data_IF_827848010830
#
_entry.id   IF_827848010830
#
_cell.length_a   1.000
_cell.length_b   1.000
_cell.length_c   1.000
_cell.angle_alpha   90.00
_cell.angle_beta   90.00
_cell.angle_gamma   90.00
#
_symmetry.space_group_name_H-M   'P 1'
#
loop_
_entity.id
_entity.type
_entity.pdbx_description
1 polymer ?
#
# COMPACT_ATOMS: atom_id res chain seq x y z
N UNK A 1 -23.63 12.37 -3.98
CA UNK A 1 -23.36 11.98 -2.71
C UNK A 1 -21.81 11.80 -2.21
N UNK A 2 -21.12 12.85 -1.30
CA UNK A 2 -20.19 12.91 -1.57
C UNK A 2 -19.56 11.10 -0.68
N UNK A 3 -19.04 10.56 -1.66
CA UNK A 3 -18.41 9.11 -0.89
C UNK A 3 -18.08 9.07 0.72
N UNK A 4 -18.33 8.26 1.38
CA UNK A 4 -17.24 8.38 2.37
C UNK A 4 -15.77 7.36 2.56
N UNK A 5 -15.58 8.33 1.71
CA UNK A 5 -13.79 8.17 1.75
C UNK A 5 -13.53 7.62 3.30
N UNK A 6 -12.61 6.91 2.86
CA UNK A 6 -11.42 6.47 4.18
C UNK A 6 -10.63 7.62 4.42
N UNK A 7 -10.67 7.94 5.95
CA UNK A 7 -10.56 9.14 6.95
C UNK A 7 -9.62 8.40 7.90
N UNK A 8 -8.61 9.62 8.49
CA UNK A 8 -7.84 8.94 8.85
C UNK A 8 -8.72 8.89 10.38
N UNK A 9 -8.42 7.80 11.13
CA UNK A 9 -8.73 6.92 12.01
C UNK A 9 -10.00 5.53 11.67
N UNK A 10 -9.91 5.76 10.63
CA UNK A 10 -11.29 4.91 9.86
C UNK A 10 -10.55 3.32 10.09
N UNK A 11 -11.53 2.10 10.42
CA UNK A 11 -10.82 0.67 11.10
C UNK A 11 -10.54 0.65 9.57
N UNK A 12 -9.44 -0.74 9.10
CA UNK A 12 -8.94 -0.84 7.98
C UNK A 12 -10.03 -1.58 7.68
N UNK A 13 -10.32 -1.01 5.94
CA UNK A 13 -11.31 -2.39 5.13
C UNK A 13 -11.32 -3.98 5.34
N UNK A 14 -12.35 -3.84 4.74
CA UNK A 14 -12.46 -5.88 4.72
C UNK A 14 -12.04 -6.47 3.35
N UNK A 15 -11.29 -7.36 3.06
CA UNK A 15 -10.97 -7.26 1.54
C UNK A 15 -10.53 -8.63 1.63
N UNK A 16 -11.01 -9.27 0.19
CA UNK A 16 -10.22 -10.68 0.05
C UNK A 16 -11.22 -11.69 0.72
N UNK A 17 -10.52 -12.77 0.06
CA UNK A 17 -9.69 -13.42 -0.20
C UNK A 17 -8.96 -12.79 -1.80
N UNK A 18 -7.36 -12.43 -1.71
CA UNK A 18 -7.15 -12.36 -3.38
C UNK A 18 -5.85 -12.88 -3.74
N UNK A 19 -5.73 -13.18 -4.53
CA UNK A 19 -4.82 -14.41 -4.98
C UNK A 19 -3.00 -13.52 -5.26
N UNK A 20 -2.47 -13.68 -4.40
CA UNK A 20 -1.00 -13.16 -3.83
C UNK A 20 0.01 -13.97 -5.43
N UNK A 21 1.01 -13.33 -5.51
CA UNK A 21 1.78 -13.55 -6.87
C UNK A 21 2.46 -14.58 -5.92
N UNK A 22 2.37 -14.90 -4.45
CA UNK A 22 3.31 -16.12 -3.78
C UNK A 22 2.59 -17.55 -3.57
N UNK A 23 1.64 -17.65 -4.10
CA UNK A 23 0.66 -18.69 -4.70
C UNK A 23 -0.35 -18.32 -2.74
N UNK A 24 -0.39 -17.68 -2.42
CA UNK A 24 -1.21 -17.73 -0.74
C UNK A 24 -2.35 -16.77 -1.03
N UNK A 25 -3.95 -17.02 -0.86
CA UNK A 25 -4.32 -16.05 -1.03
C UNK A 25 -4.76 -15.48 0.28
N UNK A 26 -4.86 -13.97 0.20
CA UNK A 26 -4.85 -13.12 1.31
C UNK A 26 -6.04 -12.11 1.62
N UNK A 27 -6.23 -12.30 2.83
CA UNK A 27 -7.49 -11.60 3.20
C UNK A 27 -7.31 -10.46 4.80
N UNK A 28 -8.25 -9.00 4.49
CA UNK A 28 -7.25 -8.09 5.55
C UNK A 28 -7.55 -9.01 7.29
N UNK A 29 -8.25 -9.89 7.46
CA UNK A 29 -7.91 -10.56 8.83
C UNK A 29 -6.89 -11.28 9.06
N UNK A 30 -5.86 -11.64 7.58
CA UNK A 30 -4.34 -11.93 7.78
C UNK A 30 -3.45 -11.26 8.51
N UNK A 31 -3.82 -9.71 8.88
CA UNK A 31 -2.95 -9.18 9.04
C UNK A 31 -3.44 -8.93 11.21
N UNK A 32 -4.44 -9.40 11.26
CA UNK A 32 -4.71 -9.20 12.68
C UNK A 32 -3.94 -8.96 13.77
N UNK A 33 -2.66 -10.16 13.92
CA UNK A 33 -1.39 -9.99 14.57
C UNK A 33 -0.27 -8.97 14.24
N UNK A 34 -0.53 -8.22 13.47
CA UNK A 34 0.47 -7.44 12.68
C UNK A 34 0.60 -5.76 14.01
N UNK A 35 1.43 -5.44 13.99
CA UNK A 35 1.95 -4.03 14.88
C UNK A 35 1.63 -3.05 13.59
N UNK A 36 1.96 -2.89 12.60
CA UNK A 36 1.10 -1.87 11.69
C UNK A 36 1.03 -2.89 10.10
N UNK A 37 0.10 -2.15 9.57
CA UNK A 37 -0.03 -2.86 8.17
C UNK A 37 0.36 -1.38 7.01
N UNK A 38 0.92 -1.57 5.99
CA UNK A 38 1.55 -0.61 4.97
C UNK A 38 0.59 -1.47 4.07
N UNK A 39 -0.63 -0.73 3.41
CA UNK A 39 -1.06 -0.97 1.79
C UNK A 39 -0.52 0.13 0.68
N UNK A 40 -0.34 -0.49 -0.35
CA UNK A 40 0.85 0.57 -0.73
C UNK A 40 -0.67 -0.25 -2.43
N UNK A 41 -1.52 0.75 -2.91
CA UNK A 41 -2.00 0.23 -4.56
C UNK A 41 -0.77 1.16 -5.64
N UNK A 42 -0.24 -0.28 -6.13
CA UNK A 42 0.49 -0.29 -7.13
C UNK A 42 0.04 -0.80 -8.79
N UNK A 43 1.04 -1.17 -9.58
CA UNK A 43 0.74 -1.83 -10.37
C UNK A 43 2.50 -1.64 -11.37
N UNK A 44 2.43 -3.02 -12.58
CA UNK A 44 3.80 -3.25 -12.95
C UNK A 44 4.02 -2.32 -13.88
N UNK A 45 3.76 -1.00 -14.16
CA UNK A 45 4.40 -0.65 -15.58
C UNK A 45 4.14 0.91 -15.28
N UNK A 46 3.69 1.77 -14.13
CA UNK A 46 3.83 2.88 -13.65
C UNK A 46 5.76 3.38 -12.88
N UNK A 47 5.77 4.32 -14.27
CA UNK A 47 6.55 4.91 -13.65
C UNK A 47 7.42 5.55 -12.51
N UNK A 48 6.19 5.88 -11.78
CA UNK A 48 6.50 6.19 -10.54
C UNK A 48 6.52 5.23 -8.99
N UNK A 49 5.66 3.49 -9.44
CA UNK A 49 5.69 2.64 -9.07
C UNK A 49 7.47 2.52 -9.22
N UNK A 50 7.72 1.99 -10.55
CA UNK A 50 9.28 1.64 -10.37
C UNK A 50 10.14 2.31 -9.93
N UNK A 51 9.80 3.97 -9.63
CA UNK A 51 11.66 4.44 -9.19
C UNK A 51 11.35 3.95 -7.56
N UNK A 52 9.81 3.42 -7.03
CA UNK A 52 10.00 3.21 -5.36
C UNK A 52 9.98 1.73 -4.98
N UNK A 53 10.16 0.96 -5.96
CA UNK A 53 10.16 -0.31 -5.67
C UNK A 53 11.29 -1.22 -4.95
N UNK A 54 12.32 -0.75 -5.00
CA UNK A 54 13.85 -0.42 -4.57
C UNK A 54 14.01 0.15 -2.73
N UNK A 55 13.03 1.06 -2.79
CA UNK A 55 12.85 1.79 -1.69
C UNK A 55 11.84 0.71 -0.74
N UNK A 56 10.33 0.45 -1.87
CA UNK A 56 9.56 -0.62 -0.90
C UNK A 56 10.33 -1.91 -0.42
N UNK A 57 11.24 -2.35 -0.98
CA UNK A 57 12.07 -3.60 -0.45
C UNK A 57 12.75 -3.44 0.77
N UNK A 58 13.19 -2.54 0.83
CA UNK A 58 14.21 -1.89 1.93
C UNK A 58 13.59 -1.55 3.06
N UNK A 59 12.12 -1.10 2.85
CA UNK A 59 11.46 -1.05 4.13
C UNK A 59 10.88 -1.73 4.49
N UNK A 60 10.53 -2.82 3.74
CA UNK A 60 10.26 -4.23 4.18
C UNK A 60 11.22 -4.80 4.92
N UNK A 61 11.68 -4.77 4.45
CA UNK A 61 13.36 -5.97 5.40
C UNK A 61 13.95 -5.12 6.45
N UNK A 62 13.44 -3.72 6.50
CA UNK A 62 13.97 -2.83 7.52
C UNK A 62 12.71 -3.23 8.74
N UNK A 63 11.61 -3.44 8.31
CA UNK A 63 10.46 -2.98 9.40
C UNK A 63 9.67 -4.63 9.80
N UNK A 64 10.24 -5.65 8.95
CA UNK A 64 9.43 -7.05 9.37
C UNK A 64 9.71 -7.31 10.67
N UNK A 65 11.23 -7.44 11.17
CA UNK A 65 11.52 -7.51 12.30
C UNK A 65 10.63 -6.64 13.62
N UNK A 66 9.93 -5.31 13.19
CA UNK A 66 9.84 -5.21 13.71
C UNK A 66 7.82 -4.56 13.82
N UNK A 67 7.25 -5.93 13.63
CA UNK A 67 5.83 -6.26 12.90
C UNK A 67 5.45 -5.78 12.39
N UNK A 68 5.63 -5.15 11.35
CA UNK A 68 5.40 -4.72 10.40
C UNK A 68 5.12 -5.33 9.13
N UNK A 69 3.91 -5.52 8.62
CA UNK A 69 3.67 -6.34 7.05
C UNK A 69 3.32 -5.06 5.48
N UNK A 70 3.82 -4.94 4.64
CA UNK A 70 3.47 -4.44 3.57
C UNK A 70 2.82 -5.25 2.65
N UNK A 71 1.81 -5.33 1.86
CA UNK A 71 0.32 -5.57 0.82
C UNK A 71 0.64 -4.27 -0.32
N UNK A 72 1.08 -4.71 -1.21
CA UNK A 72 0.68 -3.98 -2.51
C UNK A 72 -0.41 -4.40 -3.28
N UNK A 73 -1.26 -3.82 -3.62
CA UNK A 73 -2.33 -4.31 -4.40
C UNK A 73 -2.96 -3.67 -5.81
N UNK A 74 -2.94 -4.69 -6.61
CA UNK A 74 -2.89 -3.91 -8.23
C UNK A 74 -4.14 -4.27 -8.44
N UNK A 75 -5.02 -3.10 -8.89
CA UNK A 75 -6.25 -2.77 -9.16
C UNK A 75 -6.55 -2.31 -10.35
N UNK A 76 -5.80 -2.06 -11.20
CA UNK A 76 -5.64 -1.74 -12.48
C UNK A 76 -6.47 -2.88 -13.67
N UNK A 77 -7.29 -2.19 -14.58
CA UNK A 77 -8.05 -3.14 -15.48
C UNK A 77 -7.46 -3.36 -16.51
N UNK A 78 -7.50 -4.66 -16.81
CA UNK A 78 -6.85 -5.52 -17.73
C UNK A 78 -6.94 -5.79 -19.23
N UNK A 79 -7.95 -4.75 -19.58
CA UNK A 79 -8.24 -5.11 -21.11
C UNK A 79 -7.70 -4.19 -22.15
N UNK A 80 -7.54 -2.83 -21.41
CA UNK A 80 -6.36 -2.30 -22.21
C UNK A 80 -5.04 -1.97 -21.76
N UNK A 81 -4.83 -2.85 -20.62
CA UNK A 81 -3.40 -2.56 -20.13
C UNK A 81 -3.48 -3.84 -19.56
N UNK A 82 -2.96 -4.98 -20.69
CA UNK A 82 -2.90 -6.44 -20.39
C UNK A 82 -1.45 -6.78 -19.64
N UNK A 83 -0.81 -5.34 -19.20
CA UNK A 83 0.85 -5.53 -18.64
C UNK A 83 0.64 -5.58 -17.53
N UNK A 84 -0.56 -5.16 -17.53
CA UNK A 84 -1.21 -5.39 -15.82
C UNK A 84 -1.77 -6.83 -15.21
N UNK A 85 -2.15 -7.73 -15.94
CA UNK A 85 -2.74 -8.89 -15.55
C UNK A 85 -1.75 -9.69 -14.28
N UNK A 86 -2.46 -10.55 -13.38
CA UNK A 86 -1.89 -11.21 -12.66
C UNK A 86 -0.71 -12.17 -13.00
N UNK A 87 -0.40 -12.30 -14.24
CA UNK A 87 0.83 -13.26 -14.99
C UNK A 87 2.15 -12.27 -15.22
N UNK A 88 1.82 -11.20 -15.29
CA UNK A 88 2.69 -9.63 -15.50
C UNK A 88 2.69 -9.56 -13.61
N UNK A 89 2.46 -9.58 -12.93
CA UNK A 89 2.48 -9.56 -11.45
C UNK A 89 3.91 -10.37 -11.19
N UNK A 90 3.34 -11.54 -11.24
CA UNK A 90 3.98 -12.86 -10.88
C UNK A 90 5.80 -12.88 -11.51
N UNK A 91 5.50 -12.43 -12.72
CA UNK A 91 6.66 -12.09 -13.34
C UNK A 91 7.43 -10.80 -12.77
N UNK A 92 6.83 -10.00 -12.27
CA UNK A 92 7.39 -8.35 -11.81
C UNK A 92 7.97 -8.76 -10.44
N UNK A 93 6.87 -9.74 -9.35
CA UNK A 93 7.51 -10.05 -8.30
C UNK A 93 9.23 -10.48 -8.28
N UNK A 94 8.96 -11.51 -9.29
CA UNK A 94 10.30 -12.64 -9.66
C UNK A 94 11.33 -11.87 -9.99
N UNK A 95 11.45 -11.43 -10.94
CA UNK A 95 12.23 -10.19 -11.35
C UNK A 95 13.30 -9.37 -9.89
N UNK A 96 12.21 -8.60 -9.50
CA UNK A 96 12.18 -7.76 -8.67
C UNK A 96 13.00 -8.22 -7.96
N UNK A 97 12.54 -9.54 -6.45
CA UNK A 97 12.41 -10.39 -5.76
C UNK A 97 12.01 -9.47 -4.35
N UNK A 98 10.73 -8.96 -4.75
CA UNK A 98 9.85 -8.40 -4.11
C UNK A 98 9.56 -9.58 -2.82
N UNK A 99 9.96 -8.87 -1.64
CA UNK A 99 9.88 -9.25 -0.07
C UNK A 99 8.75 -9.22 0.54
N UNK A 100 7.52 -8.11 -0.18
CA UNK A 100 6.00 -8.15 0.13
C UNK A 100 4.85 -8.43 -0.43
N UNK A 101 4.36 -8.96 0.01
CA UNK A 101 3.16 -9.48 -0.74
C UNK A 101 2.80 -8.38 -1.98
N UNK A 102 2.25 -8.96 -2.95
CA UNK A 102 2.04 -8.71 -4.15
C UNK A 102 0.70 -9.28 -4.70
N UNK A 103 -1.15 -8.67 -4.41
CA UNK A 103 -1.84 -9.21 -4.58
C UNK A 103 -2.80 -8.96 -5.96
N UNK A 104 -3.68 -9.25 -6.62
CA UNK A 104 -4.75 -8.63 -7.56
C UNK A 104 -5.80 -8.51 -6.92
N UNK A 105 -6.42 -7.12 -7.07
CA UNK A 105 -7.36 -6.97 -6.82
C UNK A 105 -8.64 -6.41 -8.53
N UNK A 106 -8.82 -7.84 -8.53
CA UNK A 106 -9.47 -7.58 -9.85
C UNK A 106 -10.91 -7.24 -10.13
N UNK A 107 -11.80 -7.11 -8.93
CA UNK A 107 -13.06 -6.66 -9.25
C UNK A 107 -12.87 -5.00 -8.64
N UNK A 108 -11.81 -4.26 -8.25
CA UNK A 108 -11.62 -3.25 -7.75
C UNK A 108 -12.38 -2.78 -7.03
N UNK A 109 -13.12 -3.81 -6.14
CA UNK A 109 -13.30 -3.21 -5.07
C UNK A 109 -12.97 -3.20 -3.39
N UNK A 110 -11.48 -3.42 -3.82
CA UNK A 110 -10.82 -3.03 -2.97
C UNK A 110 -9.71 -1.80 -2.93
N UNK A 111 -9.86 -1.18 -4.26
CA UNK A 111 -9.38 0.30 -4.36
C UNK A 111 -10.46 1.10 -4.46
N UNK A 112 -11.86 0.83 -4.37
CA UNK A 112 -12.96 1.72 -4.19
C UNK A 112 -13.04 1.72 -2.49
N UNK A 113 -12.99 0.51 -2.13
CA UNK A 113 -13.41 0.57 -0.11
C UNK A 113 -12.18 1.82 -0.07
N UNK A 114 -11.03 1.28 -0.32
CA UNK A 114 -9.56 2.93 0.07
C UNK A 114 -10.21 3.99 -0.49
N UNK A 115 -10.94 4.35 -1.51
CA UNK A 115 -11.27 5.35 -2.07
C UNK A 115 -9.77 5.78 -2.56
N UNK A 116 -8.91 4.66 -3.08
CA UNK A 116 -7.73 4.97 -3.83
C UNK A 116 -7.69 5.83 -5.24
N UNK A 117 -6.66 6.34 -5.60
CA UNK A 117 -6.57 6.77 -6.98
C UNK A 117 -5.27 7.20 -7.53
N UNK A 118 -4.55 6.96 -7.15
CA UNK A 118 -3.02 7.09 -7.53
C UNK A 118 -2.02 5.47 -7.31
N UNK A 119 -1.31 5.23 -8.08
CA UNK A 119 0.06 4.57 -7.65
C UNK A 119 1.31 4.77 -8.04
N UNK A 120 2.31 5.28 -6.93
CA UNK A 120 1.96 4.23 -5.70
C UNK A 120 0.72 5.20 -4.51
N UNK A 121 -0.01 4.54 -3.66
CA UNK A 121 -0.64 5.25 -3.28
C UNK A 121 -0.61 4.50 -1.74
N UNK A 122 0.14 5.10 -0.51
CA UNK A 122 -0.12 4.40 0.75
C UNK A 122 -0.69 4.63 1.39
N UNK A 123 -1.04 3.36 2.52
CA UNK A 123 -1.76 3.79 3.44
C UNK A 123 -1.36 2.90 4.56
N UNK A 124 -1.13 3.78 6.00
CA UNK A 124 -0.94 3.13 6.59
C UNK A 124 -1.83 3.09 8.14
N UNK A 125 -2.01 1.13 8.72
CA UNK A 125 -2.78 1.06 10.05
C UNK A 125 -2.43 0.59 11.32
N UNK A 126 -2.49 1.08 12.30
CA UNK A 126 -1.60 0.45 13.34
C UNK A 126 -2.85 0.61 14.53
N UNK A 127 -2.42 0.10 15.56
CA UNK A 127 -3.62 0.33 16.98
C UNK A 127 -3.62 1.57 17.28
N UNK A 128 -5.14 2.06 17.28
CA UNK A 128 -5.22 3.42 18.06
C UNK A 128 -5.68 3.57 19.49
N UNK A 129 -5.58 3.92 20.13
CA UNK A 129 -6.01 4.40 21.89
C UNK A 129 -7.29 4.15 21.98
N UNK A 130 -7.43 3.03 22.83
CA UNK A 130 -9.13 3.36 22.77
C UNK A 130 -9.88 2.37 21.63
N UNK A 131 -9.74 1.95 20.67
CA UNK A 131 -9.77 1.50 19.54
C UNK A 131 -9.41 -0.16 19.71
N UNK A 132 -10.43 -0.74 19.04
CA UNK A 132 -10.30 -2.67 18.84
C UNK A 132 -9.72 -2.57 17.13
N UNK A 133 -8.29 -3.16 17.06
CA UNK A 133 -8.38 -3.40 15.73
C UNK A 133 -7.35 -2.22 14.69
N UNK A 134 -7.16 -2.44 13.86
CA UNK A 134 -5.93 -1.52 12.98
C UNK A 134 -6.83 -0.15 12.40
N UNK A 135 -6.42 0.48 12.48
CA UNK A 135 -6.91 2.10 11.87
C UNK A 135 -6.19 2.78 11.32
N UNK A 136 -6.51 3.81 10.57
CA UNK A 136 -5.92 4.22 9.40
C UNK A 136 -5.07 5.73 10.09
N UNK A 137 -4.14 5.82 10.33
CA UNK A 137 -2.99 6.68 10.52
C UNK A 137 -2.06 7.61 9.77
N UNK A 138 -2.30 7.61 8.56
CA UNK A 138 -1.70 7.90 7.63
C UNK A 138 -1.74 7.80 5.93
N UNK A 139 -1.88 8.40 5.02
CA UNK A 139 -2.46 8.25 4.22
C UNK A 139 -1.18 9.64 2.67
N UNK A 140 -0.44 8.62 1.83
CA UNK A 140 -0.32 9.63 0.75
C UNK A 140 1.03 8.92 0.37
N UNK A 141 1.35 9.84 -0.07
CA UNK A 141 3.58 9.27 -0.41
C UNK A 141 4.33 8.32 0.67
N UNK A 142 5.43 8.08 -0.24
CA UNK A 142 6.59 7.20 0.35
C UNK A 142 7.19 8.28 1.00
N UNK A 143 7.62 9.02 0.34
CA UNK A 143 8.95 10.06 0.47
C UNK A 143 8.95 11.35 -0.15
N UNK A 144 9.36 12.78 -0.05
CA UNK A 144 9.46 13.81 -1.08
C UNK A 144 10.07 13.87 -2.26
N UNK A 145 10.90 12.58 -2.93
CA UNK A 145 11.61 12.81 -3.97
C UNK A 145 11.52 11.47 -4.85
N UNK A 146 10.70 11.14 -5.74
CA UNK A 146 10.57 9.74 -5.88
C UNK A 146 11.48 9.44 -7.31
N UNK A 147 12.23 10.51 -8.12
CA UNK A 147 12.99 10.41 -8.74
C UNK A 147 14.31 10.25 -8.34
N UNK A 148 14.88 10.68 -6.44
CA UNK A 148 16.17 10.07 -6.55
C UNK A 148 16.34 10.49 -4.94
N UNK A 149 16.23 8.78 -4.67
CA UNK A 149 16.28 8.41 -3.13
C UNK A 149 17.54 9.19 -2.26
N UNK A 150 18.23 9.34 -2.85
CA UNK A 150 19.31 10.44 -2.64
C UNK A 150 19.13 11.74 -1.76
N UNK A 151 18.34 12.61 -2.56
CA UNK A 151 17.74 14.14 -2.71
C UNK A 151 16.73 13.53 -1.38
N UNK A 152 16.51 12.69 -1.04
CA UNK A 152 14.99 12.38 -0.08
C UNK A 152 15.31 13.34 1.35
N UNK A 153 14.13 14.41 1.59
CA UNK A 153 14.59 15.22 2.81
C UNK A 153 13.57 14.69 3.74
N UNK A 154 12.20 14.10 3.29
CA UNK A 154 11.03 13.70 4.22
C UNK A 154 11.33 12.84 3.42
N UNK A 155 11.20 11.63 4.89
CA UNK A 155 10.72 10.26 4.72
C UNK A 155 8.88 9.73 5.51
N UNK A 156 8.06 9.98 4.61
CA UNK A 156 6.63 10.00 5.01
C UNK A 156 6.02 8.90 5.79
N UNK A 157 6.36 7.91 4.79
CA UNK A 157 6.10 6.23 5.68
C UNK A 157 7.01 5.85 6.84
N UNK A 158 8.11 6.06 6.64
CA UNK A 158 8.95 5.97 8.23
C UNK A 158 8.58 6.48 8.99
N UNK A 159 8.48 7.60 9.09
CA UNK A 159 7.81 8.61 10.06
C UNK A 159 6.53 8.16 10.60
N UNK A 160 5.95 8.07 9.37
CA UNK A 160 4.41 7.59 9.99
C UNK A 160 4.39 6.15 10.89
N UNK A 161 5.26 4.74 10.14
CA UNK A 161 5.10 3.87 10.59
C UNK A 161 5.75 4.03 12.37
N UNK A 162 6.92 4.74 12.54
CA UNK A 162 7.89 4.88 13.54
C UNK A 162 6.70 5.51 14.27
N UNK A 163 6.06 6.27 14.05
CA UNK A 163 5.31 7.19 15.24
C UNK A 163 3.69 5.95 15.59
N UNK A 164 3.63 5.13 14.84
CA UNK A 164 2.79 4.37 15.31
C UNK A 164 3.37 2.80 16.28
N UNK A 165 4.37 2.69 15.97
CA UNK A 165 5.08 1.66 16.61
C UNK A 165 5.19 2.29 17.88
N UNK A 166 5.85 3.66 18.07
CA UNK A 166 5.78 4.21 19.20
C UNK A 166 4.41 4.31 20.14
N UNK A 167 3.24 4.12 19.32
CA UNK A 167 2.18 4.56 20.16
C UNK A 167 1.72 6.52 20.01
N UNK A 168 2.30 6.82 18.93
CA UNK A 168 2.30 8.50 19.29
C UNK A 168 1.39 8.64 17.46
N UNK A 169 0.53 10.08 17.96
CA UNK A 169 0.53 10.51 16.39
C UNK A 169 1.07 10.92 15.20
N UNK A 170 0.29 10.50 13.97
CA UNK A 170 1.96 10.84 13.51
C UNK A 170 1.61 12.15 12.66
N UNK A 171 2.66 13.06 12.76
CA UNK A 171 2.87 14.30 12.56
C UNK A 171 2.01 15.24 11.42
N UNK A 172 2.25 14.63 10.54
CA UNK A 172 1.77 14.68 8.97
C UNK A 172 1.00 13.84 8.19
N UNK A 173 0.13 13.53 9.12
CA UNK A 173 -1.07 12.38 8.69
C UNK A 173 -1.36 11.99 6.88
N UNK A 174 -1.48 13.08 6.53
CA UNK A 174 -1.80 13.10 4.87
C UNK A 174 -0.88 13.68 4.11
N UNK A 175 -0.45 13.45 3.00
CA UNK A 175 0.35 14.07 1.94
C UNK A 175 -0.18 13.88 0.36
N UNK A 176 -0.23 14.33 -0.18
CA UNK A 176 -1.03 13.69 -1.76
C UNK A 176 0.25 13.18 -2.31
N UNK A 177 -0.83 11.86 -2.98
CA UNK A 177 0.29 10.99 -3.79
C UNK A 177 0.39 11.45 -5.25
N UNK A 178 1.74 10.98 -5.16
CA UNK A 178 2.33 11.54 -6.62
C UNK A 178 2.21 10.01 -7.94
N UNK A 179 1.60 10.43 -8.59
CA UNK A 179 1.71 9.17 -9.57
C UNK A 179 1.02 8.70 -10.39
N UNK A 180 0.95 8.23 -11.09
CA UNK A 180 -0.19 7.50 -12.00
C UNK A 180 -1.72 7.36 -12.18
N UNK A 181 -2.91 7.57 -12.29
CA UNK A 181 -4.39 7.18 -11.89
C UNK A 181 -4.07 6.16 -11.85
N UNK A 182 -4.71 5.16 -10.94
CA UNK A 182 -5.70 3.75 -11.06
C UNK A 182 -6.63 3.51 -12.89
N UNK A 183 -6.11 2.70 -13.27
CA UNK A 183 -7.13 2.49 -14.66
C UNK A 183 -7.74 1.50 -14.74
N UNK A 184 -9.19 2.04 -13.85
CA UNK A 184 -10.77 1.81 -13.70
C UNK A 184 -11.68 1.27 -14.92
N UNK A 185 -12.31 0.21 -14.99
CA UNK A 185 -13.40 -0.50 -15.86
C UNK A 185 -14.20 0.33 -16.23
N UNK A 186 -14.82 0.28 -17.44
CA UNK A 186 -15.61 1.27 -18.04
C UNK A 186 -17.31 0.87 -17.93
#
# INVERSE_FOLDING_TARGET
MAGSGLRIGSPLPSFGPLPSTDGRMVKSTDFAGARAVVVVFSCNHCPYVQAYEDRMIKFQMEYVPKGVTMVAINSNETENHPDDDFDGMVRRAAEKKFNFLYVRDESQEVAEAFDATHTPEFFVFGALSGKVGLHLQYHGKMDDNYKDPSAVKRRYLEEAVDAVLAGKPVAEPETHSMGCTIKWKM
#
